data_IF_339957650070
#
_entry.id   IF_339957650070
#
_cell.length_a   1.000
_cell.length_b   1.000
_cell.length_c   1.000
_cell.angle_alpha   90.00
_cell.angle_beta   90.00
_cell.angle_gamma   90.00
#
_symmetry.space_group_name_H-M   'P 1'
#
loop_
_entity.id
_entity.type
_entity.pdbx_description
1 polymer ?
#
# COMPACT_ATOMS: atom_id res chain seq x y z
N UNK A 1 11.43 -8.86 -4.77
CA UNK A 1 11.52 -9.17 -5.89
C UNK A 1 12.60 -9.89 -6.11
N UNK A 2 13.92 -9.87 -6.30
CA UNK A 2 15.27 -10.32 -6.43
C UNK A 2 15.18 -12.09 -5.74
N UNK A 3 14.58 -12.00 -4.50
CA UNK A 3 14.01 -13.19 -4.47
C UNK A 3 13.36 -13.66 -4.74
N UNK A 4 12.33 -13.73 -5.48
CA UNK A 4 10.96 -13.76 -5.78
C UNK A 4 11.56 -14.01 -7.90
N UNK A 5 11.67 -13.20 -8.10
CA UNK A 5 12.37 -13.52 -9.59
C UNK A 5 13.97 -13.30 -9.56
N UNK A 6 14.42 -13.58 -9.56
CA UNK A 6 16.40 -14.08 -9.92
C UNK A 6 16.74 -13.04 -10.74
N UNK A 7 17.49 -12.25 -10.74
CA UNK A 7 17.59 -11.69 -12.36
C UNK A 7 16.86 -10.70 -13.06
N UNK A 8 15.94 -10.45 -12.54
CA UNK A 8 14.78 -9.74 -12.97
C UNK A 8 14.94 -8.59 -13.40
N UNK A 9 16.48 -7.59 -13.53
CA UNK A 9 16.63 -6.31 -13.91
C UNK A 9 17.77 -6.82 -15.11
N UNK A 10 18.68 -7.38 -14.81
CA UNK A 10 19.40 -8.01 -15.77
C UNK A 10 18.72 -8.67 -16.80
N UNK A 11 17.82 -8.92 -16.47
CA UNK A 11 16.45 -9.91 -17.54
C UNK A 11 15.78 -8.83 -18.13
N UNK A 12 15.66 -7.90 -17.54
CA UNK A 12 14.96 -6.44 -17.91
C UNK A 12 15.83 -5.89 -19.03
N UNK A 13 17.15 -5.68 -18.54
CA UNK A 13 18.14 -4.80 -19.10
C UNK A 13 18.58 -5.54 -20.86
N UNK A 14 18.96 -6.71 -20.49
CA UNK A 14 19.13 -7.44 -21.88
C UNK A 14 17.83 -7.65 -22.75
N UNK A 15 16.60 -7.35 -22.24
CA UNK A 15 15.51 -7.44 -23.37
C UNK A 15 14.84 -9.11 -23.06
N UNK A 16 15.34 -9.55 -22.50
CA UNK A 16 14.17 -11.27 -22.06
C UNK A 16 13.72 -11.12 -21.20
N UNK A 17 13.17 -10.10 -20.70
CA UNK A 17 11.69 -9.63 -19.94
C UNK A 17 11.50 -8.33 -20.64
N UNK A 18 9.76 -8.10 -21.23
CA UNK A 18 9.37 -7.32 -21.63
C UNK A 18 8.55 -6.52 -20.61
N UNK A 19 8.09 -5.37 -20.76
CA UNK A 19 7.17 -4.59 -19.90
C UNK A 19 6.03 -5.22 -19.63
N UNK A 20 5.45 -5.78 -20.84
CA UNK A 20 4.30 -6.92 -20.88
C UNK A 20 4.39 -7.85 -20.68
N UNK A 21 5.68 -8.62 -20.07
CA UNK A 21 5.88 -10.14 -19.11
C UNK A 21 5.75 -8.99 -17.85
N UNK A 22 6.07 -8.13 -17.85
CA UNK A 22 6.14 -7.71 -15.75
C UNK A 22 4.79 -7.52 -15.50
N UNK A 23 4.24 -6.82 -16.48
CA UNK A 23 2.47 -6.49 -16.37
C UNK A 23 1.89 -8.00 -16.32
N UNK A 24 2.02 -9.15 -16.86
CA UNK A 24 1.66 -10.39 -16.99
C UNK A 24 1.91 -10.91 -15.17
N UNK A 25 3.28 -11.08 -15.23
CA UNK A 25 3.63 -11.54 -13.76
C UNK A 25 3.21 -10.89 -12.58
N UNK A 26 2.76 -9.11 -12.90
CA UNK A 26 2.39 -8.74 -11.87
C UNK A 26 0.63 -9.17 -11.29
N UNK A 27 0.22 -10.01 -12.47
CA UNK A 27 -1.46 -10.06 -12.38
C UNK A 27 -1.81 -11.65 -12.21
N UNK A 28 -0.56 -12.25 -12.77
CA UNK A 28 -0.43 -13.76 -12.23
C UNK A 28 -0.09 -14.46 -11.32
N UNK A 29 1.12 -13.98 -10.69
CA UNK A 29 1.92 -14.14 -9.60
C UNK A 29 1.94 -13.12 -8.19
N UNK A 30 1.66 -12.51 -8.15
CA UNK A 30 1.18 -11.02 -7.14
C UNK A 30 0.18 -11.87 -6.62
N UNK A 31 0.43 -12.12 -4.87
CA UNK A 31 -0.70 -12.21 -4.01
C UNK A 31 -2.06 -10.65 -4.07
N UNK A 32 -2.28 -10.84 -4.58
CA UNK A 32 -3.71 -9.52 -4.49
C UNK A 32 -4.71 -9.32 -3.48
N UNK A 33 -4.85 -9.60 -2.63
CA UNK A 33 -5.95 -10.26 -1.94
C UNK A 33 -5.04 -10.09 -0.44
N UNK A 34 -3.75 -10.10 -0.61
CA UNK A 34 -2.62 -10.16 1.22
C UNK A 34 -2.96 -8.86 1.31
N UNK A 35 -3.33 -7.92 0.99
CA UNK A 35 -2.99 -6.50 1.50
C UNK A 35 -4.45 -6.45 2.11
N UNK A 36 -5.54 -6.77 1.63
CA UNK A 36 -7.01 -7.31 2.21
C UNK A 36 -7.37 -7.88 3.01
N UNK A 37 -6.48 -8.73 3.32
CA UNK A 37 -6.65 -10.11 4.46
C UNK A 37 -5.63 -9.77 5.54
N UNK A 38 -4.68 -9.74 5.57
CA UNK A 38 -3.53 -9.19 6.52
C UNK A 38 -4.28 -8.33 7.44
N UNK A 39 -5.28 -7.34 8.10
CA UNK A 39 -5.37 -7.93 9.01
C UNK A 39 -6.34 -8.29 9.83
N UNK A 40 -7.34 -8.91 9.14
CA UNK A 40 -7.85 -10.27 9.55
C UNK A 40 -6.60 -11.29 10.18
N UNK A 41 -5.79 -12.24 9.12
CA UNK A 41 -5.09 -12.79 9.65
C UNK A 41 -3.87 -12.79 10.51
N UNK A 42 -3.31 -11.42 10.55
CA UNK A 42 -2.03 -10.92 11.16
C UNK A 42 -2.74 -10.50 12.48
N UNK A 43 -3.60 -9.96 12.55
CA UNK A 43 -3.92 -9.35 14.24
C UNK A 43 -5.19 -10.04 14.85
N UNK A 44 -5.90 -10.17 13.66
CA UNK A 44 -7.33 -10.57 14.18
C UNK A 44 -6.94 -12.13 14.76
N UNK A 45 -6.70 -12.89 13.76
CA UNK A 45 -6.63 -14.25 14.20
C UNK A 45 -5.13 -14.62 15.35
N UNK A 46 -4.16 -13.70 14.85
CA UNK A 46 -3.26 -13.81 15.67
C UNK A 46 -3.55 -13.15 17.59
N UNK A 47 -4.01 -12.24 17.52
CA UNK A 47 -3.86 -11.32 18.81
C UNK A 47 -5.71 -11.03 19.15
N UNK A 48 -6.51 -11.41 18.46
CA UNK A 48 -8.08 -11.34 19.05
C UNK A 48 -8.87 -10.26 18.68
N UNK A 49 -8.04 -8.67 18.15
CA UNK A 49 -8.49 -7.52 18.11
C UNK A 49 -9.11 -7.36 16.00
N UNK A 50 -10.07 -7.08 16.08
CA UNK A 50 -10.78 -6.90 14.78
C UNK A 50 -10.92 -5.11 14.24
N UNK A 51 -9.52 -4.83 13.93
CA UNK A 51 -9.25 -3.40 13.82
C UNK A 51 -10.16 -2.82 12.44
N UNK A 52 -10.54 -3.84 11.79
CA UNK A 52 -11.43 -3.22 10.99
C UNK A 52 -12.56 -3.07 11.01
N UNK A 53 -13.15 -3.51 12.81
CA UNK A 53 -14.42 -2.98 13.00
C UNK A 53 -14.61 -2.45 14.53
N UNK A 54 -13.20 -0.86 14.47
CA UNK A 54 -12.97 -0.11 14.98
C UNK A 54 -13.13 0.84 14.79
N UNK A 55 -13.96 1.94 14.66
CA UNK A 55 -13.80 3.15 13.93
C UNK A 55 -12.43 3.63 13.89
N UNK A 56 -11.86 4.46 12.83
CA UNK A 56 -10.51 4.89 12.32
C UNK A 56 -10.59 6.64 11.96
N UNK A 57 -10.07 7.38 12.68
CA UNK A 57 -10.30 8.30 12.22
C UNK A 57 -9.35 9.02 10.93
N UNK A 58 -9.79 8.64 10.05
CA UNK A 58 -9.31 8.86 8.47
C UNK A 58 -8.67 10.65 8.21
N UNK A 59 -9.12 11.70 9.05
CA UNK A 59 -8.41 12.46 8.65
C UNK A 59 -7.35 13.05 9.45
N UNK A 60 -7.36 11.97 10.88
CA UNK A 60 -6.31 12.18 11.60
C UNK A 60 -5.25 11.61 11.48
N UNK A 61 -5.47 10.39 10.81
CA UNK A 61 -4.46 9.69 9.91
C UNK A 61 -3.68 8.17 10.80
N UNK A 62 -3.75 8.59 12.13
CA UNK A 62 -3.58 7.35 12.80
C UNK A 62 -4.53 7.29 13.82
N UNK A 63 -4.32 5.67 14.80
CA UNK A 63 -5.56 5.29 16.15
C UNK A 63 -4.00 4.82 16.99
N UNK A 64 -4.36 4.60 17.98
CA UNK A 64 -3.91 3.78 19.22
C UNK A 64 -4.94 2.56 19.60
N UNK A 65 -5.11 1.43 19.66
CA UNK A 65 -5.80 0.80 19.70
C UNK A 65 -5.10 0.23 21.20
N UNK A 66 -6.31 0.09 22.40
CA UNK A 66 -6.11 -0.16 23.61
C UNK A 66 -6.90 -1.63 24.10
N UNK A 67 -5.93 -2.76 23.48
CA UNK A 67 -6.69 -3.81 23.59
C UNK A 67 -6.26 -4.87 24.98
N UNK A 68 -6.70 -4.92 26.12
CA UNK A 68 -6.11 -5.68 27.29
C UNK A 68 -4.52 -5.28 27.46
N UNK A 69 -3.69 -6.06 27.13
CA UNK A 69 -1.97 -6.74 27.76
C UNK A 69 -1.17 -5.82 26.03
N UNK A 70 -2.44 -5.67 25.18
CA UNK A 70 -1.37 -5.00 23.87
C UNK A 70 -2.14 -3.60 23.04
N UNK A 71 -1.23 -2.91 22.87
CA UNK A 71 -1.31 -1.65 22.32
C UNK A 71 -1.07 -1.75 20.97
N UNK A 72 -1.72 -1.38 20.31
CA UNK A 72 -1.75 -0.98 18.62
C UNK A 72 -1.75 0.00 18.13
N UNK A 73 -0.83 0.91 17.58
CA UNK A 73 -0.44 1.33 16.62
C UNK A 73 -1.13 1.88 14.96
N UNK A 74 -1.92 2.17 14.65
CA UNK A 74 -2.38 1.84 12.99
C UNK A 74 -1.88 3.70 12.48
N UNK A 75 -1.06 3.77 11.24
CA UNK A 75 -0.81 4.79 10.93
C UNK A 75 -0.74 4.53 9.58
N UNK A 76 -1.58 5.67 8.82
CA UNK A 76 -1.42 6.04 7.86
C UNK A 76 -0.40 6.86 6.89
N UNK A 77 0.38 5.97 5.83
CA UNK A 77 1.23 6.88 5.08
C UNK A 77 1.34 7.83 4.64
N UNK A 78 -0.12 8.40 3.90
CA UNK A 78 -0.55 9.19 3.24
C UNK A 78 -0.63 10.73 4.37
N UNK A 79 -1.19 10.46 5.63
CA UNK A 79 -0.60 11.17 7.03
C UNK A 79 0.23 10.86 7.91
N UNK A 80 1.63 10.75 7.19
CA UNK A 80 2.46 9.62 8.24
C UNK A 80 3.34 10.95 8.67
N UNK A 81 3.81 11.94 7.16
CA UNK A 81 4.63 13.39 7.35
C UNK A 81 3.63 14.38 8.46
N UNK A 82 2.46 14.32 8.31
CA UNK A 82 1.41 15.24 9.63
C UNK A 82 1.68 14.78 10.94
N UNK A 83 0.94 13.79 10.81
CA UNK A 83 0.80 12.91 12.20
C UNK A 83 2.10 11.70 13.02
N UNK A 84 2.81 11.15 12.08
CA UNK A 84 3.96 10.91 12.90
C UNK A 84 4.59 11.05 13.92
N UNK A 85 4.74 12.32 14.04
CA UNK A 85 4.95 12.97 15.36
C UNK A 85 4.35 12.53 16.66
N UNK A 86 2.61 12.78 16.77
CA UNK A 86 2.19 12.69 17.52
C UNK A 86 1.79 11.62 17.80
N UNK A 87 1.86 10.62 16.86
CA UNK A 87 1.17 9.29 16.90
C UNK A 87 2.13 8.86 17.82
N UNK A 88 3.96 8.89 17.34
CA UNK A 88 5.26 8.27 18.05
C UNK A 88 5.06 8.60 19.09
N UNK A 89 4.75 9.85 19.90
CA UNK A 89 4.98 9.95 21.15
C UNK A 89 3.89 9.86 22.20
N UNK A 90 2.59 9.56 21.28
CA UNK A 90 1.78 9.13 22.40
C UNK A 90 2.11 7.59 22.30
N UNK A 91 2.32 6.81 21.53
CA UNK A 91 2.18 5.55 21.45
C UNK A 91 3.22 5.09 22.49
N UNK A 92 4.62 5.53 22.39
CA UNK A 92 5.83 5.05 22.69
C UNK A 92 6.71 6.21 23.81
N UNK A 93 5.93 7.38 24.30
CA UNK A 93 6.40 8.06 25.18
C UNK A 93 7.28 9.15 24.86
N UNK A 94 7.63 9.18 23.47
CA UNK A 94 8.67 9.84 22.68
C UNK A 94 8.41 11.24 22.56
N UNK A 95 9.38 12.39 23.47
CA UNK A 95 9.20 14.00 23.21
C UNK A 95 9.92 14.32 21.43
N UNK A 96 11.14 13.38 21.13
CA UNK A 96 11.96 13.98 20.05
C UNK A 96 11.86 13.20 19.26
N UNK A 97 11.03 13.07 18.57
CA UNK A 97 10.66 12.44 17.64
C UNK A 97 11.11 12.90 16.44
N UNK A 98 11.92 12.51 15.07
CA UNK A 98 11.86 13.25 14.11
C UNK A 98 11.68 12.61 12.90
N UNK A 99 10.73 12.38 12.02
CA UNK A 99 10.73 11.30 10.54
C UNK A 99 11.71 12.15 9.75
N UNK A 100 12.88 11.41 9.75
CA UNK A 100 13.88 11.61 8.49
C UNK A 100 13.04 10.66 7.23
N UNK A 101 13.12 11.58 5.93
CA UNK A 101 12.58 11.13 4.39
C UNK A 101 14.27 10.27 4.28
N UNK A 102 14.30 9.33 4.20
CA UNK A 102 15.49 8.40 4.03
C UNK A 102 15.07 7.98 2.61
N UNK A 103 14.85 8.84 1.28
CA UNK A 103 14.54 7.94 -0.05
C UNK A 103 15.69 7.19 -0.69
N UNK A 104 15.85 5.98 -0.58
CA UNK A 104 16.60 4.94 -0.70
C UNK A 104 17.12 5.40 -2.17
N UNK A 105 18.54 5.32 -2.55
CA UNK A 105 18.94 5.30 -3.49
C UNK A 105 18.18 4.44 -5.04
N UNK A 106 17.15 4.99 -5.61
CA UNK A 106 16.64 4.33 -6.85
C UNK A 106 17.40 4.37 -7.58
N UNK A 107 18.08 3.14 -8.48
CA UNK A 107 18.71 3.26 -9.57
C UNK A 107 18.10 3.94 -10.38
N UNK A 108 19.01 4.54 -11.95
CA UNK A 108 17.80 5.59 -12.62
C UNK A 108 17.30 4.06 -13.96
N UNK A 109 17.89 3.08 -13.70
CA UNK A 109 17.23 1.70 -14.27
C UNK A 109 15.28 1.34 -13.50
N UNK A 110 15.81 1.45 -12.66
CA UNK A 110 14.45 0.82 -11.46
C UNK A 110 13.34 1.82 -11.76
N UNK A 111 14.16 3.16 -11.68
CA UNK A 111 13.21 4.51 -11.41
C UNK A 111 12.35 4.61 -12.93
N UNK A 112 13.12 4.48 -13.87
CA UNK A 112 12.70 4.17 -15.68
C UNK A 112 11.38 2.96 -15.97
N UNK A 113 12.27 1.83 -15.04
CA UNK A 113 10.92 1.06 -15.57
C UNK A 113 9.99 1.31 -14.37
N UNK A 114 9.96 1.55 -13.40
CA UNK A 114 8.55 1.50 -12.91
C UNK A 114 8.02 2.53 -13.24
N UNK A 115 8.40 3.52 -13.87
CA UNK A 115 7.54 4.96 -14.41
C UNK A 115 7.05 4.16 -15.65
N UNK A 116 7.49 3.48 -16.48
CA UNK A 116 7.25 2.67 -17.48
C UNK A 116 5.86 1.99 -17.64
N UNK A 117 6.01 1.16 -16.79
CA UNK A 117 5.28 0.03 -15.30
C UNK A 117 3.81 0.97 -15.84
N UNK A 118 3.94 1.78 -15.08
CA UNK A 118 2.82 2.58 -14.51
C UNK A 118 2.37 3.52 -15.19
N UNK A 119 2.71 3.71 -16.29
CA UNK A 119 2.05 4.81 -17.75
C UNK A 119 1.04 3.49 -18.02
N UNK A 120 1.83 1.94 -18.71
CA UNK A 120 1.32 1.04 -19.53
C UNK A 120 -0.05 0.42 -18.47
N UNK A 121 0.86 0.29 -17.76
CA UNK A 121 -0.55 -0.44 -16.96
C UNK A 121 -1.83 -0.29 -16.88
N UNK A 122 -2.83 -0.98 -17.51
CA UNK A 122 -4.33 -0.63 -16.89
C UNK A 122 -5.25 -2.21 -16.82
N UNK A 123 -5.37 -1.69 -14.97
CA UNK A 123 -6.09 -1.95 -14.42
C UNK A 123 -7.58 -2.71 -14.83
N UNK A 124 -8.16 -4.09 -15.07
CA UNK A 124 -9.37 -4.07 -14.99
C UNK A 124 -10.41 -3.69 -13.59
N UNK A 125 -11.35 -3.04 -14.57
CA UNK A 125 -12.37 -2.77 -13.59
C UNK A 125 -12.95 -3.60 -12.25
N UNK A 126 -13.14 -4.94 -12.87
CA UNK A 126 -12.89 -5.87 -11.52
C UNK A 126 -11.69 -5.71 -10.19
N UNK A 127 -10.91 -5.38 -11.18
CA UNK A 127 -9.48 -5.27 -9.90
C UNK A 127 -9.74 -4.47 -8.81
N UNK A 128 -9.89 -3.04 -9.92
CA UNK A 128 -10.34 -1.89 -9.06
C UNK A 128 -11.73 -1.83 -7.88
N UNK A 129 -12.92 -2.26 -8.69
CA UNK A 129 -13.75 -2.79 -6.99
C UNK A 129 -13.09 -3.81 -6.37
N UNK A 130 -12.66 -4.40 -6.33
CA UNK A 130 -11.99 -5.65 -5.53
C UNK A 130 -11.37 -4.57 -4.65
N UNK A 131 -10.28 -3.81 -4.62
CA UNK A 131 -9.51 -3.37 -4.29
C UNK A 131 -9.87 -2.18 -3.37
N UNK A 132 -10.46 -1.12 -4.15
CA UNK A 132 -11.31 0.00 -3.40
C UNK A 132 -13.02 -0.28 -2.88
N UNK A 133 -13.13 -1.47 -2.79
CA UNK A 133 -14.67 -1.74 -1.85
C UNK A 133 -14.85 -2.47 -1.29
N UNK A 134 -13.02 -3.03 -0.98
CA UNK A 134 -12.43 -3.90 0.01
C UNK A 134 -12.54 -3.38 1.33
N UNK A 135 -12.71 -4.28 2.66
CA UNK A 135 -13.10 -3.86 3.98
C UNK A 135 -12.27 -2.96 4.27
N UNK A 136 -10.57 -3.52 4.03
CA UNK A 136 -9.52 -2.51 4.25
C UNK A 136 -9.83 -0.82 3.77
N UNK A 137 -10.21 -1.09 2.30
CA UNK A 137 -10.01 0.41 1.36
C UNK A 137 -11.08 1.37 2.20
N UNK A 138 -12.71 0.32 2.51
CA UNK A 138 -13.77 1.12 2.91
C UNK A 138 -13.73 1.96 4.66
N UNK A 139 -12.37 0.91 4.85
CA UNK A 139 -12.12 1.24 7.07
C UNK A 139 -11.27 2.57 6.79
N UNK A 140 -10.13 2.73 5.88
CA UNK A 140 -9.02 3.17 6.41
C UNK A 140 -9.04 4.76 5.39
N UNK A 141 -9.96 4.89 4.30
CA UNK A 141 -10.03 6.03 3.38
C UNK A 141 -11.32 6.54 3.40
N UNK A 142 -11.68 7.86 3.16
CA UNK A 142 -12.69 8.37 2.57
C UNK A 142 -12.98 8.28 1.43
N UNK A 143 -14.27 8.51 1.72
CA UNK A 143 -14.99 8.19 -0.31
C UNK A 143 -14.68 8.82 -1.14
N UNK A 144 -13.78 10.48 -0.64
CA UNK A 144 -13.41 10.89 -1.71
C UNK A 144 -11.99 10.87 -2.06
N UNK A 145 -11.02 10.51 -0.78
CA UNK A 145 -9.31 9.50 -1.52
C UNK A 145 -10.03 8.23 -2.24
N UNK A 146 -10.69 7.21 -2.00
CA UNK A 146 -11.08 6.73 -3.22
C UNK A 146 -11.54 7.07 -4.40
N UNK A 147 -12.23 7.81 -4.52
CA UNK A 147 -12.98 7.43 -5.61
C UNK A 147 -11.65 9.14 -6.55
N UNK A 148 -10.67 9.75 -5.95
CA UNK A 148 -9.71 10.27 -6.30
C UNK A 148 -8.46 8.91 -6.93
N UNK A 149 -7.99 8.18 -5.83
CA UNK A 149 -7.44 6.81 -6.20
C UNK A 149 -8.04 5.93 -7.43
N UNK A 150 -9.12 6.10 -7.43
CA UNK A 150 -10.08 5.23 -8.34
C UNK A 150 -9.64 6.03 -9.71
N UNK A 151 -10.01 7.03 -10.21
CA UNK A 151 -10.25 7.70 -10.92
C UNK A 151 -8.52 7.90 -11.99
N UNK A 152 -7.55 8.18 -11.03
CA UNK A 152 -6.00 8.21 -11.41
C UNK A 152 -6.05 6.60 -11.93
N UNK A 153 -6.23 5.93 -11.76
CA UNK A 153 -5.97 4.22 -12.17
C UNK A 153 -7.01 4.00 -13.93
N UNK A 154 -8.07 4.66 -13.32
CA UNK A 154 -8.92 5.21 -15.19
C UNK A 154 -8.53 5.64 -15.77
N UNK A 155 -7.90 7.03 -15.25
CA UNK A 155 -7.04 7.27 -16.54
C UNK A 155 -6.48 6.83 -17.48
N UNK A 156 -5.49 6.03 -16.76
CA UNK A 156 -4.30 5.01 -17.47
C UNK A 156 -5.29 4.56 -19.04
N UNK A 157 -6.29 4.19 -18.58
CA UNK A 157 -7.22 3.60 -19.48
C UNK A 157 -7.59 4.09 -20.53
N UNK A 158 -6.73 4.71 -22.13
CA UNK A 158 -6.40 5.37 -23.34
C UNK A 158 -7.90 5.33 -24.21
N UNK A 159 -8.79 3.82 -23.83
CA UNK A 159 -9.55 3.53 -24.29
C UNK A 159 -11.09 3.85 -24.60
N UNK A 160 -10.86 5.56 -24.46
CA UNK A 160 -12.12 5.83 -24.17
C UNK A 160 -12.13 7.06 -26.07
#
# INVERSE_FOLDING_TARGET
MERRFPHFFESFENGSLTLDDIIQIFFDKEEHTFPLEWFDSEIKDTIGIDILNIPFPKTRGYEIYHCNNVHILVIRLENMTQCAHEAIKKFLDIDNFTLHQANAACTKAYDTLYKEFKKKIIFPKQYLDMMYNSKYAQHFYTKKELQKFRAQWESNDKSK
#
